data_IF_679435501454
#
_entry.id   IF_679435501454
#
_cell.length_a   1.000
_cell.length_b   1.000
_cell.length_c   1.000
_cell.angle_alpha   90.00
_cell.angle_beta   90.00
_cell.angle_gamma   90.00
#
_symmetry.space_group_name_H-M   'P 1'
#
loop_
_entity.id
_entity.type
_entity.pdbx_description
1 polymer ?
#
# COMPACT_ATOMS: atom_id res chain seq x y z
N UNK A 1 20.44 -10.44 -10.07
CA UNK A 1 19.78 -11.98 -9.58
C UNK A 1 18.55 -11.08 -8.39
N UNK A 2 19.51 -10.95 -7.68
CA UNK A 2 18.30 -9.47 -6.08
C UNK A 2 17.02 -8.62 -6.71
N UNK A 3 17.79 -7.92 -7.59
CA UNK A 3 16.84 -6.52 -8.14
C UNK A 3 15.82 -7.15 -9.00
N UNK A 4 15.78 -8.31 -9.90
CA UNK A 4 14.97 -9.19 -10.41
C UNK A 4 14.47 -9.82 -9.70
N UNK A 5 14.40 -10.58 -8.74
CA UNK A 5 13.72 -11.06 -8.15
C UNK A 5 12.60 -10.14 -6.89
N UNK A 6 13.04 -8.65 -7.24
CA UNK A 6 12.63 -7.96 -6.02
C UNK A 6 11.20 -7.34 -7.18
N UNK A 7 11.53 -7.26 -8.25
CA UNK A 7 10.18 -7.08 -9.38
C UNK A 7 10.03 -8.10 -9.43
N UNK A 8 10.07 -9.16 -9.94
CA UNK A 8 8.77 -10.30 -9.91
C UNK A 8 8.16 -10.09 -8.26
N UNK A 9 8.53 -10.43 -7.35
CA UNK A 9 7.95 -9.77 -5.91
C UNK A 9 6.85 -8.71 -5.89
N UNK A 10 7.76 -7.61 -6.37
CA UNK A 10 6.52 -6.89 -6.76
C UNK A 10 5.30 -6.37 -7.70
N UNK A 11 5.64 -7.18 -8.63
CA UNK A 11 4.61 -7.81 -9.82
C UNK A 11 3.71 -8.79 -9.05
N UNK A 12 4.05 -9.87 -8.58
CA UNK A 12 2.98 -10.32 -7.80
C UNK A 12 2.29 -9.86 -6.86
N UNK A 13 2.35 -8.97 -6.11
CA UNK A 13 2.01 -8.59 -4.88
C UNK A 13 1.31 -7.46 -5.69
N UNK A 14 1.30 -6.81 -7.02
CA UNK A 14 0.65 -6.45 -7.53
C UNK A 14 -0.16 -6.99 -8.16
N UNK A 15 -0.15 -7.83 -9.22
CA UNK A 15 -1.32 -8.46 -9.35
C UNK A 15 -2.31 -9.04 -8.51
N UNK A 16 -1.65 -9.58 -7.53
CA UNK A 16 -2.80 -10.11 -6.70
C UNK A 16 -3.62 -9.04 -5.75
N UNK A 17 -3.29 -7.96 -5.58
CA UNK A 17 -3.73 -6.97 -4.95
C UNK A 17 -4.69 -6.90 -6.22
N UNK A 18 -4.69 -6.55 -7.64
CA UNK A 18 -6.20 -6.33 -7.92
C UNK A 18 -6.81 -7.12 -8.57
N UNK A 19 -6.10 -7.97 -8.54
CA UNK A 19 -6.96 -9.62 -8.48
C UNK A 19 -8.04 -9.64 -7.24
N UNK A 20 -7.77 -9.90 -6.27
CA UNK A 20 -7.96 -9.60 -5.27
C UNK A 20 -9.73 -8.37 -4.87
N UNK A 21 -9.18 -7.30 -5.20
CA UNK A 21 -9.98 -6.11 -5.67
C UNK A 21 -11.37 -6.82 -6.32
N UNK A 22 -11.02 -7.09 -7.52
CA UNK A 22 -11.94 -8.26 -8.68
C UNK A 22 -12.93 -8.75 -7.93
N UNK A 23 -12.27 -9.55 -7.01
CA UNK A 23 -12.99 -10.84 -6.48
C UNK A 23 -13.91 -10.28 -5.48
N UNK A 24 -13.70 -9.34 -4.72
CA UNK A 24 -14.14 -8.31 -3.74
C UNK A 24 -15.42 -7.83 -4.33
N UNK A 25 -15.01 -6.88 -5.60
CA UNK A 25 -16.27 -6.54 -5.87
C UNK A 25 -17.42 -7.18 -7.08
N UNK A 26 -16.94 -8.53 -7.36
CA UNK A 26 -17.66 -9.65 -8.08
C UNK A 26 -18.63 -10.25 -6.81
N UNK A 27 -17.87 -10.46 -5.51
CA UNK A 27 -18.56 -10.77 -4.42
C UNK A 27 -19.89 -9.70 -4.22
N UNK A 28 -19.51 -8.31 -3.81
CA UNK A 28 -20.26 -7.17 -3.62
C UNK A 28 -21.29 -7.24 -4.78
N UNK A 29 -21.19 -7.25 -5.93
CA UNK A 29 -22.67 -7.07 -7.07
C UNK A 29 -23.09 -8.79 -7.00
N UNK A 30 -23.08 -9.68 -6.40
CA UNK A 30 -23.94 -10.72 -6.50
C UNK A 30 -23.38 -11.76 -6.96
N UNK A 31 -22.43 -11.55 -7.56
CA UNK A 31 -22.12 -12.60 -9.45
C UNK A 31 -22.00 -14.13 -8.42
N UNK A 32 -22.98 -15.25 -8.83
CA UNK A 32 -23.09 -16.55 -8.38
C UNK A 32 -21.90 -17.07 -8.96
N UNK A 33 -20.74 -16.83 -9.37
CA UNK A 33 -19.79 -17.71 -10.24
C UNK A 33 -19.09 -17.50 -9.09
N UNK A 34 -18.69 -17.23 -8.40
CA UNK A 34 -17.51 -17.35 -6.95
C UNK A 34 -17.15 -18.95 -6.33
N UNK A 35 -16.07 -19.26 -6.76
CA UNK A 35 -15.43 -19.94 -6.11
C UNK A 35 -14.44 -19.68 -4.76
N UNK A 36 -14.02 -20.97 -3.96
CA UNK A 36 -13.35 -21.27 -3.08
C UNK A 36 -12.19 -20.31 -3.14
N UNK A 37 -11.58 -20.25 -4.16
CA UNK A 37 -10.60 -18.74 -4.22
C UNK A 37 -10.81 -17.95 -4.09
N UNK A 38 -11.78 -16.90 -4.70
CA UNK A 38 -12.31 -15.81 -4.31
C UNK A 38 -12.65 -15.42 -3.05
N UNK A 39 -12.85 -16.32 -2.08
CA UNK A 39 -12.97 -16.01 -1.20
C UNK A 39 -11.98 -15.96 -0.18
N UNK A 40 -10.97 -16.84 -0.93
CA UNK A 40 -9.46 -16.61 -0.02
C UNK A 40 -9.02 -15.19 -0.22
N UNK A 41 -9.03 -14.88 -1.73
CA UNK A 41 -8.78 -13.20 -2.24
C UNK A 41 -9.32 -12.34 -1.71
N UNK A 42 -11.12 -12.43 -1.26
CA UNK A 42 -11.60 -11.56 -0.63
C UNK A 42 -10.86 -11.39 0.81
N UNK A 43 -10.37 -12.25 1.60
CA UNK A 43 -10.07 -12.66 3.14
C UNK A 43 -8.82 -11.87 2.90
N UNK A 44 -8.01 -12.23 1.64
CA UNK A 44 -6.52 -11.39 1.84
C UNK A 44 -6.37 -9.81 1.30
N UNK A 45 -7.69 -9.45 0.90
CA UNK A 45 -7.72 -7.92 0.10
C UNK A 45 -7.27 -7.00 1.50
N UNK A 46 -7.72 -7.09 2.73
CA UNK A 46 -7.46 -6.55 4.05
C UNK A 46 -6.10 -6.95 4.29
N UNK A 47 -5.31 -7.72 3.82
CA UNK A 47 -4.10 -7.80 4.60
C UNK A 47 -3.14 -7.47 3.59
N UNK A 48 -3.40 -7.24 2.25
CA UNK A 48 -2.51 -6.38 1.40
C UNK A 48 -2.76 -4.97 1.56
N UNK A 49 -4.10 -4.75 1.96
CA UNK A 49 -3.74 -3.16 2.04
C UNK A 49 -3.24 -2.87 2.98
N UNK A 50 -3.54 -2.96 3.99
CA UNK A 50 -2.97 -2.67 5.11
C UNK A 50 -1.19 -2.96 5.45
N UNK A 51 -0.82 -3.88 4.41
CA UNK A 51 0.83 -4.21 4.06
C UNK A 51 1.12 -2.94 3.07
N UNK A 52 0.34 -2.35 1.94
CA UNK A 52 0.46 -1.67 1.43
C UNK A 52 0.36 -0.10 1.84
N UNK A 53 -0.63 0.36 2.87
CA UNK A 53 -0.48 1.39 3.45
C UNK A 53 0.41 1.74 4.61
N UNK A 54 0.80 0.40 5.09
CA UNK A 54 2.33 0.50 6.49
C UNK A 54 3.74 0.58 5.44
N UNK A 55 3.78 0.04 4.82
CA UNK A 55 5.33 -0.08 4.15
C UNK A 55 5.21 0.75 2.74
N UNK A 56 4.41 0.55 1.68
CA UNK A 56 4.87 1.52 0.38
C UNK A 56 3.55 2.61 0.47
N UNK A 57 2.63 3.06 1.24
CA UNK A 57 2.04 4.30 0.96
C UNK A 57 2.47 5.59 1.24
N UNK A 58 2.67 6.50 0.91
CA UNK A 58 2.82 8.36 1.20
C UNK A 58 2.66 8.52 2.37
N UNK A 59 1.44 8.10 2.93
CA UNK A 59 0.92 8.02 4.46
C UNK A 59 1.52 7.49 5.30
N UNK A 60 2.69 6.74 5.25
CA UNK A 60 2.91 6.16 6.35
C UNK A 60 3.38 7.14 7.69
N UNK A 61 3.38 6.53 8.92
CA UNK A 61 3.31 6.75 10.40
C UNK A 61 4.80 7.33 10.41
N UNK A 62 5.74 7.78 9.64
CA UNK A 62 7.24 7.84 9.17
C UNK A 62 7.09 9.32 8.20
N UNK A 63 6.25 10.09 7.90
CA UNK A 63 6.07 11.53 7.12
C UNK A 63 6.42 12.68 8.04
N UNK A 64 6.89 12.26 9.55
CA UNK A 64 7.45 13.36 10.00
C UNK A 64 9.41 13.17 10.01
N UNK A 65 10.04 12.24 9.45
CA UNK A 65 10.94 12.58 8.88
C UNK A 65 11.10 12.79 7.86
N UNK A 66 10.74 14.09 7.22
CA UNK A 66 11.12 15.05 6.03
C UNK A 66 10.84 14.76 5.18
N UNK A 67 10.57 13.80 4.58
CA UNK A 67 9.96 13.28 3.09
C UNK A 67 8.69 14.12 2.71
N UNK A 68 7.44 14.74 3.25
CA UNK A 68 6.68 14.89 3.27
C UNK A 68 6.82 16.49 4.15
N UNK A 69 7.69 17.05 4.22
CA UNK A 69 8.14 18.17 4.63
C UNK A 69 7.92 18.99 3.15
N UNK A 70 7.56 20.23 3.56
CA UNK A 70 7.68 21.43 2.56
C UNK A 70 8.99 22.03 3.09
N UNK A 71 9.39 22.49 1.98
CA UNK A 71 10.68 23.13 2.37
C UNK A 71 10.35 24.50 2.90
N UNK A 72 9.12 25.01 3.57
CA UNK A 72 9.30 25.84 4.60
C UNK A 72 9.27 25.71 5.78
N UNK A 73 9.31 24.29 5.89
CA UNK A 73 9.69 23.94 7.81
C UNK A 73 10.97 23.44 7.61
N UNK A 74 11.69 24.11 7.19
CA UNK A 74 13.26 23.82 7.22
C UNK A 74 13.99 24.49 7.77
N UNK A 75 13.38 26.11 8.08
CA UNK A 75 14.15 27.01 8.51
C UNK A 75 13.05 27.75 10.03
N UNK A 76 13.68 26.95 10.87
CA UNK A 76 13.17 27.20 12.13
C UNK A 76 13.69 28.53 12.44
N UNK A 77 13.31 29.23 12.97
CA UNK A 77 13.71 31.01 13.26
C UNK A 77 15.00 30.73 14.06
N UNK A 78 15.56 32.17 13.13
CA UNK A 78 16.47 32.60 13.82
C UNK A 78 17.08 32.65 15.29
N UNK A 79 18.07 31.62 16.01
CA UNK A 79 18.26 32.23 17.39
C UNK A 79 18.48 32.98 18.02
N UNK A 80 17.50 33.62 19.21
CA UNK A 80 17.48 34.88 19.87
C UNK A 80 18.88 34.69 20.34
N UNK A 81 19.84 35.71 19.80
CA UNK A 81 21.01 35.77 20.37
C UNK A 81 21.54 37.49 20.99
N UNK A 82 21.38 37.56 21.71
CA UNK A 82 21.57 39.11 22.79
C UNK A 82 21.87 39.80 21.97
#
# INVERSE_FOLDING_TARGET
>A
MKVFALFVAAFAYTALFFVSVRSTVAWWRGDPGLGLIDYALIGLLPVLAWIWLHYLSIFRKGCDSGSCALPEDREGPPNSGS
#
